data_IF_239762176485
#
_entry.id   IF_239762176485
#
_cell.length_a   1.000
_cell.length_b   1.000
_cell.length_c   1.000
_cell.angle_alpha   90.00
_cell.angle_beta   90.00
_cell.angle_gamma   90.00
#
_symmetry.space_group_name_H-M   'P 1'
#
loop_
_entity.id
_entity.type
_entity.pdbx_description
1 polymer ?
#
# COMPACT_ATOMS: atom_id res chain seq x y z
N UNK A 1 5.88 -14.89 4.04
CA UNK A 1 5.52 -13.64 3.62
C UNK A 1 3.92 -13.68 2.82
N UNK A 2 3.47 -12.65 2.58
CA UNK A 2 2.26 -12.55 1.62
C UNK A 2 2.42 -11.10 1.95
N UNK A 3 1.59 -10.85 0.65
CA UNK A 3 0.98 -9.04 0.14
C UNK A 3 -0.38 -8.75 0.59
N UNK A 4 -0.86 -7.92 1.38
CA UNK A 4 -1.84 -7.05 1.04
C UNK A 4 -1.88 -5.73 0.45
N UNK A 5 -2.88 -5.68 -0.47
CA UNK A 5 -3.09 -4.39 -1.38
C UNK A 5 -4.00 -4.05 -0.90
N UNK A 6 -4.11 -2.42 -0.98
CA UNK A 6 -5.38 -1.65 -0.88
C UNK A 6 -5.44 -1.44 -1.94
N UNK A 7 -6.46 -1.71 -2.31
CA UNK A 7 -7.29 -1.40 -3.73
C UNK A 7 -7.93 -0.84 -4.37
N UNK A 8 -8.20 0.49 -3.41
CA UNK A 8 -9.46 1.50 -4.21
C UNK A 8 -8.53 2.14 -5.15
N UNK A 9 -7.24 2.23 -5.08
CA UNK A 9 -6.62 3.21 -5.91
C UNK A 9 -5.54 2.89 -6.47
N UNK A 10 -5.04 1.65 -6.36
CA UNK A 10 -3.79 0.88 -6.86
C UNK A 10 -3.33 1.20 -8.13
N UNK A 11 -2.41 1.72 -8.52
CA UNK A 11 -2.38 2.21 -9.75
C UNK A 11 -1.01 1.13 -10.71
N UNK A 12 -0.75 0.31 -9.80
CA UNK A 12 0.34 -0.92 -10.38
C UNK A 12 -0.28 -1.78 -10.18
N UNK A 13 -1.47 -2.48 -9.65
CA UNK A 13 -1.86 -3.89 -9.84
C UNK A 13 -1.35 -5.06 -10.66
N UNK A 14 -0.59 -4.63 -12.10
CA UNK A 14 -0.39 -6.05 -12.81
C UNK A 14 1.04 -5.97 -12.94
N UNK A 15 1.77 -4.74 -11.80
CA UNK A 15 3.28 -4.82 -11.30
C UNK A 15 3.23 -6.05 -10.21
N UNK A 16 2.33 -5.70 -9.50
CA UNK A 16 2.16 -6.51 -8.27
C UNK A 16 1.46 -7.76 -8.61
N UNK A 17 0.82 -8.21 -9.29
CA UNK A 17 0.63 -9.67 -9.74
C UNK A 17 1.49 -10.58 -10.62
N UNK A 18 2.03 -9.78 -11.39
CA UNK A 18 3.12 -10.42 -12.11
C UNK A 18 4.56 -10.39 -11.05
N UNK A 19 5.44 -9.85 -10.09
CA UNK A 19 5.88 -9.92 -9.37
C UNK A 19 5.83 -11.07 -8.76
N UNK A 20 4.78 -11.05 -7.61
CA UNK A 20 4.32 -11.82 -6.97
C UNK A 20 3.90 -13.17 -7.25
N UNK A 21 3.40 -13.70 -8.42
CA UNK A 21 3.48 -15.06 -9.87
C UNK A 21 4.60 -15.16 -9.76
N UNK A 22 6.09 -14.54 -10.26
CA UNK A 22 7.16 -14.88 -10.57
C UNK A 22 8.13 -15.47 -9.25
N UNK A 23 7.39 -15.39 -7.93
CA UNK A 23 7.96 -15.27 -6.73
C UNK A 23 7.32 -16.17 -5.77
N UNK A 24 6.14 -16.98 -6.59
CA UNK A 24 4.82 -17.73 -5.79
C UNK A 24 4.70 -16.95 -4.46
N UNK A 25 4.53 -15.48 -4.50
CA UNK A 25 3.69 -15.04 -2.89
C UNK A 25 2.52 -14.66 -3.41
N UNK A 26 1.62 -15.41 -2.33
CA UNK A 26 0.41 -14.86 -1.88
C UNK A 26 0.14 -13.67 -2.00
N UNK A 27 -1.12 -13.20 -2.39
CA UNK A 27 -1.33 -11.81 -3.03
C UNK A 27 -2.84 -11.73 -2.38
N UNK A 28 -3.73 -10.96 -1.52
CA UNK A 28 -4.76 -9.87 -0.81
C UNK A 28 -5.04 -8.78 -1.43
N UNK A 29 -6.06 -8.69 -2.40
CA UNK A 29 -6.33 -7.48 -2.76
C UNK A 29 -7.72 -7.11 -2.18
N UNK A 30 -7.66 -5.89 -1.06
CA UNK A 30 -8.95 -5.50 -0.34
C UNK A 30 -9.47 -4.60 -1.19
N UNK A 31 -10.44 -4.15 -1.64
CA UNK A 31 -11.17 -3.14 -2.01
C UNK A 31 -12.67 -2.87 -1.95
N UNK A 32 -13.29 -1.63 -1.40
CA UNK A 32 -14.78 -0.98 -1.63
C UNK A 32 -15.52 -1.51 -2.75
N UNK A 33 -16.90 -0.93 -2.96
CA UNK A 33 -17.84 -1.36 -4.05
C UNK A 33 -17.29 -0.13 -5.04
N UNK A 34 -17.83 -0.75 -6.15
CA UNK A 34 -17.89 -0.14 -7.42
C UNK A 34 -16.21 -0.20 -8.26
N UNK A 35 -15.71 -0.81 -7.50
CA UNK A 35 -14.65 -1.34 -8.15
C UNK A 35 -14.98 -3.09 -8.97
N UNK A 36 -14.77 -3.29 -10.02
CA UNK A 36 -14.44 -4.94 -10.49
C UNK A 36 -13.26 -5.03 -10.49
N UNK A 37 -12.80 -6.61 -10.32
CA UNK A 37 -11.92 -6.85 -10.18
C UNK A 37 -12.07 -8.50 -10.69
N UNK A 38 -11.08 -8.87 -11.65
CA UNK A 38 -10.87 -10.57 -12.11
C UNK A 38 -9.98 -10.94 -11.33
N UNK A 39 -10.16 -12.17 -10.66
CA UNK A 39 -9.43 -13.03 -9.99
C UNK A 39 -7.96 -13.72 -11.10
N UNK A 40 -7.19 -13.22 -10.73
CA UNK A 40 -5.81 -13.63 -11.22
C UNK A 40 -5.50 -15.43 -10.78
N UNK A 41 -4.28 -15.95 -10.79
CA UNK A 41 -3.89 -17.45 -10.21
C UNK A 41 -3.31 -16.82 -8.90
N UNK A 42 -3.47 -17.13 -8.12
CA UNK A 42 -2.85 -17.19 -6.72
C UNK A 42 -3.22 -15.62 -6.38
N UNK A 43 -4.14 -15.07 -6.75
CA UNK A 43 -4.52 -13.81 -6.42
C UNK A 43 -6.26 -13.80 -5.61
N UNK A 44 -6.50 -13.65 -4.33
CA UNK A 44 -7.28 -13.34 -3.72
C UNK A 44 -7.95 -12.13 -3.55
N UNK A 45 -9.44 -12.11 -3.85
CA UNK A 45 -10.19 -10.74 -3.62
C UNK A 45 -10.94 -10.70 -2.58
N UNK A 46 -10.96 -9.56 -1.35
CA UNK A 46 -11.45 -9.34 -0.50
C UNK A 46 -12.57 -7.90 -0.93
N UNK A 47 -13.78 -8.39 -1.11
CA UNK A 47 -14.25 -7.44 -1.03
C UNK A 47 -15.17 -6.89 0.44
N UNK A 48 -15.07 -5.44 0.63
CA UNK A 48 -15.62 -4.70 2.16
C UNK A 48 -16.63 -4.09 1.80
N UNK A 49 -17.43 -3.65 2.98
CA UNK A 49 -18.65 -2.41 2.78
C UNK A 49 -18.16 -1.35 2.42
N UNK A 50 -19.32 -0.57 1.70
CA UNK A 50 -19.41 0.93 1.14
C UNK A 50 -18.84 2.16 2.26
N UNK A 51 -18.19 1.77 3.74
CA UNK A 51 -17.72 1.92 4.77
C UNK A 51 -16.24 2.75 4.90
N UNK A 52 -16.16 4.31 4.68
CA UNK A 52 -14.77 4.58 4.05
C UNK A 52 -13.77 4.14 4.88
N UNK A 53 -13.98 2.93 6.21
CA UNK A 53 -12.58 2.46 7.10
C UNK A 53 -12.33 1.18 6.04
N UNK A 54 -13.55 0.56 5.79
CA UNK A 54 -13.78 -0.85 6.06
C UNK A 54 -12.50 -1.21 4.92
N UNK A 55 -11.76 -0.41 4.15
CA UNK A 55 -10.51 -1.56 3.49
C UNK A 55 -9.50 -1.56 4.36
N UNK A 56 -9.32 -0.16 5.05
CA UNK A 56 -8.41 -0.05 5.91
C UNK A 56 -8.04 -1.15 7.26
N UNK A 57 -9.80 -1.42 8.10
CA UNK A 57 -9.58 -2.30 9.17
C UNK A 57 -9.22 -3.64 8.55
N UNK A 58 -9.86 -4.00 7.42
CA UNK A 58 -9.80 -5.49 6.98
C UNK A 58 -8.45 -6.02 6.53
N UNK A 59 -7.64 -4.88 6.38
CA UNK A 59 -6.29 -4.80 5.87
C UNK A 59 -5.14 -5.32 7.19
N UNK A 60 -5.87 -4.09 8.33
CA UNK A 60 -5.36 -3.97 9.12
C UNK A 60 -5.19 -5.30 9.98
N UNK A 61 -6.63 -6.00 10.04
CA UNK A 61 -7.01 -7.31 11.00
C UNK A 61 -6.76 -8.89 10.01
N UNK A 62 -5.96 -8.55 9.02
CA UNK A 62 -5.66 -9.89 7.97
C UNK A 62 -3.98 -9.41 8.91
N UNK A 63 -3.54 -8.40 8.09
CA UNK A 63 -1.98 -8.41 8.75
C UNK A 63 -1.57 -8.85 9.64
N UNK A 64 -0.47 -9.72 9.03
CA UNK A 64 0.72 -10.61 10.04
C UNK A 64 1.62 -10.12 9.94
N UNK A 65 2.42 -10.58 11.00
CA UNK A 65 3.83 -9.66 11.46
C UNK A 65 4.79 -10.79 10.23
N UNK A 66 5.56 -9.67 9.35
CA UNK A 66 6.34 -10.35 8.29
C UNK A 66 6.04 -10.46 6.94
N UNK A 67 4.44 -10.01 7.12
CA UNK A 67 3.41 -9.37 5.71
C UNK A 67 4.07 -8.19 5.36
N UNK A 68 3.88 -7.75 3.60
CA UNK A 68 3.88 -6.82 2.82
C UNK A 68 2.70 -6.27 2.82
N UNK A 69 2.26 -4.90 3.46
CA UNK A 69 0.85 -3.93 3.04
C UNK A 69 1.73 -2.95 2.03
N UNK A 70 0.58 -2.47 0.58
CA UNK A 70 0.76 -1.78 -0.04
C UNK A 70 -0.22 -0.64 -0.20
N UNK A 71 0.06 0.55 0.31
CA UNK A 71 -0.84 1.59 0.58
C UNK A 71 -0.06 3.05 0.39
N UNK A 72 -0.72 3.62 -0.32
CA UNK A 72 -0.73 4.98 -0.04
C UNK A 72 -1.54 6.09 0.77
N UNK A 73 -2.07 5.03 1.67
CA UNK A 73 -2.35 6.01 3.22
C UNK A 73 -1.90 5.63 4.47
N UNK A 74 -1.30 6.93 4.73
CA UNK A 74 -0.38 6.78 5.92
C UNK A 74 -0.86 6.15 7.04
N UNK A 75 -2.80 7.31 7.32
CA UNK A 75 -2.82 6.00 8.58
C UNK A 75 -3.00 4.64 7.93
N UNK A 76 -3.27 3.90 7.41
CA UNK A 76 -2.93 2.27 6.83
C UNK A 76 -1.74 1.92 7.05
N UNK A 77 -1.03 2.59 6.76
CA UNK A 77 0.63 2.33 6.69
C UNK A 77 1.02 2.39 8.26
N UNK A 78 0.19 2.92 9.42
CA UNK A 78 0.66 2.91 10.47
C UNK A 78 0.28 2.21 11.25
N UNK A 79 -0.90 1.58 10.73
CA UNK A 79 -1.72 0.55 11.81
C UNK A 79 -1.02 -0.79 11.08
N UNK A 80 -0.36 -0.70 9.90
CA UNK A 80 0.22 -2.02 9.19
C UNK A 80 1.51 -2.28 10.10
N UNK A 81 2.17 -1.35 10.33
CA UNK A 81 3.41 -0.84 11.00
C UNK A 81 3.31 -1.71 12.08
N UNK A 82 2.40 -1.25 12.54
CA UNK A 82 1.94 -1.63 14.26
C UNK A 82 1.08 -2.85 13.93
N UNK A 83 1.43 -4.00 13.40
CA UNK A 83 1.35 -5.39 13.27
C UNK A 83 2.54 -6.32 13.06
N UNK A 84 3.46 -5.56 12.66
CA UNK A 84 4.82 -5.92 12.24
C UNK A 84 4.75 -5.94 10.70
N UNK A 85 4.29 -5.63 10.16
CA UNK A 85 4.73 -5.52 8.71
C UNK A 85 5.76 -4.86 8.28
N UNK A 86 5.98 -5.23 7.01
CA UNK A 86 6.91 -3.68 5.92
C UNK A 86 5.55 -3.58 5.53
N UNK A 87 5.75 -1.85 4.58
CA UNK A 87 4.91 -1.11 4.22
C UNK A 87 5.75 -0.47 2.90
N UNK A 88 4.65 -0.42 1.95
CA UNK A 88 5.06 -0.25 0.56
C UNK A 88 4.44 0.60 0.06
N UNK A 89 4.34 1.84 -0.22
CA UNK A 89 3.24 2.94 -1.06
C UNK A 89 3.58 2.79 -2.41
N UNK A 90 2.59 3.04 -3.43
CA UNK A 90 2.49 2.24 -5.04
C UNK A 90 3.51 3.57 -5.60
N UNK A 91 4.05 4.38 -4.91
CA UNK A 91 5.08 5.44 -5.41
C UNK A 91 6.46 4.97 -5.17
N UNK A 92 6.90 3.73 -4.23
CA UNK A 92 8.02 3.25 -3.97
C UNK A 92 8.47 3.98 -3.07
N UNK A 93 7.95 4.32 -1.93
CA UNK A 93 8.74 4.85 -0.78
C UNK A 93 8.37 3.35 0.24
N UNK A 94 9.18 3.34 0.80
CA UNK A 94 9.23 2.02 2.49
C UNK A 94 9.04 2.74 3.14
N UNK A 95 7.81 2.70 4.13
CA UNK A 95 7.67 3.00 5.22
C UNK A 95 7.89 1.94 6.88
N UNK A 96 8.52 2.58 7.51
CA UNK A 96 9.10 1.88 8.43
C UNK A 96 8.58 3.06 10.15
N UNK A 97 9.03 2.64 11.11
CA UNK A 97 9.45 2.94 12.58
C UNK A 97 10.14 4.18 12.26
N UNK A 98 11.07 4.55 11.24
CA UNK A 98 12.14 5.64 11.68
C UNK A 98 11.58 6.70 10.72
N UNK A 99 11.03 6.77 10.06
CA UNK A 99 10.49 7.89 8.53
C UNK A 99 8.52 7.79 8.67
N UNK A 100 7.70 6.89 9.00
CA UNK A 100 6.37 7.05 9.19
C UNK A 100 5.76 8.36 10.15
N UNK A 101 6.41 8.53 11.22
CA UNK A 101 6.58 9.98 11.96
C UNK A 101 6.63 11.61 11.31
N UNK A 102 7.86 11.30 10.65
CA UNK A 102 7.86 12.48 9.87
C UNK A 102 6.96 12.48 8.81
N UNK A 103 6.39 11.61 8.03
CA UNK A 103 5.67 11.39 7.19
C UNK A 103 3.81 12.15 7.21
N UNK A 104 3.83 11.41 8.58
CA UNK A 104 2.55 12.22 9.25
C UNK A 104 2.61 13.46 9.75
N UNK A 105 4.10 13.90 10.37
CA UNK A 105 3.97 15.34 10.90
C UNK A 105 4.00 16.46 9.53
N UNK A 106 4.35 15.96 8.12
CA UNK A 106 4.18 16.55 7.01
C UNK A 106 3.06 16.40 6.86
N UNK A 107 1.99 15.57 6.46
CA UNK A 107 0.85 15.49 6.14
C UNK A 107 -0.16 16.36 7.16
N UNK A 108 0.22 16.37 8.44
CA UNK A 108 -0.46 17.38 8.99
C UNK A 108 -0.03 18.57 8.78
N UNK A 109 1.52 18.94 8.82
CA UNK A 109 1.34 20.66 8.42
C UNK A 109 0.55 20.64 7.10
N UNK A 110 0.72 19.90 6.21
CA UNK A 110 0.12 20.22 4.73
C UNK A 110 -1.28 20.73 5.06
N UNK A 111 -2.03 19.99 5.92
CA UNK A 111 -3.49 20.29 6.15
C UNK A 111 -3.84 21.08 7.01
N UNK A 112 -3.03 21.56 7.98
CA UNK A 112 -3.00 22.83 8.40
C UNK A 112 -2.88 24.51 7.57
N UNK A 113 -1.99 24.15 6.44
CA UNK A 113 -1.64 24.94 5.32
C UNK A 113 -3.54 25.23 4.77
N UNK A 114 -3.48 24.05 4.39
CA UNK A 114 -4.85 24.29 3.26
C UNK A 114 -6.24 24.70 4.38
N UNK A 115 -6.20 24.05 5.71
CA UNK A 115 -7.32 24.64 6.81
C UNK A 115 -7.04 26.51 6.77
N UNK A 116 -5.96 27.25 6.90
CA UNK A 116 -5.38 28.31 7.12
C UNK A 116 -5.65 29.37 5.41
N UNK A 117 -6.06 28.94 4.57
CA UNK A 117 -6.56 29.60 3.11
C UNK A 117 -5.34 29.55 1.95
N UNK A 118 -4.47 28.78 2.86
CA UNK A 118 -3.27 28.90 2.02
C UNK A 118 -3.06 28.18 0.46
N UNK A 119 -2.60 28.69 -0.32
CA UNK A 119 -2.92 27.99 -1.70
C UNK A 119 -1.84 26.87 -1.85
N UNK A 120 -2.03 25.50 -1.40
CA UNK A 120 -1.38 24.22 -1.91
C UNK A 120 -1.67 23.69 -3.19
N UNK A 121 -0.62 23.22 -3.50
CA UNK A 121 -0.52 22.33 -4.69
C UNK A 121 -1.28 20.86 -3.86
N UNK A 122 -2.39 20.48 -4.67
CA UNK A 122 -2.34 18.97 -4.10
C UNK A 122 -1.12 18.34 -4.77
N UNK A 123 -1.27 16.72 -4.63
CA UNK A 123 -0.54 15.10 -4.63
C UNK A 123 -0.15 15.61 -5.98
N UNK A 124 1.36 15.32 -6.38
CA UNK A 124 2.00 15.56 -7.33
C UNK A 124 1.23 14.04 -8.34
N UNK A 125 0.88 14.58 -9.64
CA UNK A 125 0.63 13.17 -10.58
C UNK A 125 1.27 12.06 -10.38
N UNK A 126 1.12 10.85 -10.30
CA UNK A 126 1.33 9.55 -10.46
C UNK A 126 2.38 9.37 -11.92
N UNK A 127 3.74 8.94 -12.03
CA UNK A 127 4.45 9.26 -13.11
C UNK A 127 5.10 7.84 -13.31
N UNK A 128 5.59 7.28 -14.54
CA UNK A 128 6.59 6.18 -14.89
C UNK A 128 7.37 6.25 -13.65
N UNK A 129 8.07 6.70 -13.42
CA UNK A 129 9.47 6.87 -12.17
C UNK A 129 8.94 7.09 -11.24
N UNK A 130 7.95 6.70 -10.72
CA UNK A 130 7.08 6.13 -9.35
C UNK A 130 7.03 4.53 -9.59
N UNK A 131 6.47 4.50 -10.90
CA UNK A 131 5.73 2.80 -11.26
C UNK A 131 7.52 2.17 -11.34
N UNK A 132 8.57 2.85 -11.97
CA UNK A 132 10.32 1.89 -11.91
C UNK A 132 10.12 1.84 -10.26
N UNK A 133 10.15 2.90 -9.68
CA UNK A 133 10.55 2.78 -8.01
C UNK A 133 9.79 2.07 -7.19
N UNK A 134 8.32 1.70 -7.60
CA UNK A 134 7.88 0.43 -6.79
C UNK A 134 8.27 -0.46 -7.54
N UNK A 135 8.12 -0.67 -8.56
CA UNK A 135 8.93 -2.28 -9.02
C UNK A 135 10.17 -2.64 -8.53
N UNK A 136 10.96 -1.86 -8.59
CA UNK A 136 12.54 -1.86 -8.24
C UNK A 136 12.67 -2.04 -6.40
N UNK A 137 11.54 -1.49 -5.74
CA UNK A 137 11.60 -1.96 -4.11
C UNK A 137 10.63 -3.03 -4.29
N UNK A 138 9.60 -2.92 -4.73
CA UNK A 138 8.83 -4.54 -4.46
C UNK A 138 9.39 -5.65 -4.70
N UNK A 139 10.39 -5.79 -5.83
CA UNK A 139 11.43 -6.91 -6.10
C UNK A 139 12.14 -6.86 -5.60
N UNK A 140 12.97 -5.62 -4.75
CA UNK A 140 13.82 -6.00 -3.48
C UNK A 140 13.40 -6.88 -2.44
N UNK A 141 12.46 -5.91 -2.34
CA UNK A 141 11.64 -6.65 -0.78
C UNK A 141 11.28 -8.40 -0.66
N UNK A 142 11.12 -8.22 -1.86
CA UNK A 142 10.44 -10.02 -2.26
C UNK A 142 11.70 -10.85 -2.59
N UNK A 143 12.65 -10.16 -2.60
CA UNK A 143 14.19 -11.10 -3.00
C UNK A 143 14.36 -11.56 -1.78
N UNK A 144 14.47 -10.04 -0.73
CA UNK A 144 15.31 -10.51 0.62
C UNK A 144 14.03 -11.60 1.45
N UNK A 145 13.36 -12.28 0.80
CA UNK A 145 12.64 -13.39 1.72
C UNK A 145 12.87 -14.49 1.11
N UNK A 146 13.99 -14.72 0.07
CA UNK A 146 13.74 -15.67 -0.68
C UNK A 146 15.17 -16.62 0.13
N UNK A 147 16.10 -15.85 0.74
CA UNK A 147 17.30 -16.31 1.30
C UNK A 147 17.27 -16.04 2.77
N UNK A 148 15.92 -16.80 3.50
CA UNK A 148 15.89 -16.84 5.07
C UNK A 148 15.58 -18.38 4.61
#
# INVERSE_FOLDING_TARGET
MRILVDADACPVRAEIVRLAGFRDVPVTMVFGPGQDFQAAARVELVRVDSDREAADLAIANLARPHDLVLTDDLGLACLALARGTKVLSFRGTVYDTHNIDAALAQRHSHARIRRGGGRHRGPRNYTAADRERFVRELDRMLSQVTEE
#
